data_IF_669820798353
#
_entry.id   IF_669820798353
#
_cell.length_a   1.000
_cell.length_b   1.000
_cell.length_c   1.000
_cell.angle_alpha   90.00
_cell.angle_beta   90.00
_cell.angle_gamma   90.00
#
_symmetry.space_group_name_H-M   'P 1'
#
loop_
_entity.id
_entity.type
_entity.pdbx_description
1 polymer ?
#
# COMPACT_ATOMS: atom_id res chain seq x y z
N UNK A 1 52.69 -42.18 15.92
CA UNK A 1 52.04 -41.31 16.69
C UNK A 1 51.26 -40.22 15.99
N UNK A 2 49.79 -40.01 16.56
CA UNK A 2 49.05 -39.08 16.11
C UNK A 2 49.30 -37.40 16.18
N UNK A 3 49.26 -36.51 15.02
CA UNK A 3 49.81 -34.91 15.11
C UNK A 3 47.94 -34.85 14.89
N UNK A 4 47.85 -34.15 15.66
CA UNK A 4 46.45 -33.77 15.54
C UNK A 4 46.04 -32.10 14.93
N UNK A 5 45.33 -32.46 13.85
CA UNK A 5 44.24 -31.30 13.03
C UNK A 5 43.93 -30.09 14.70
N UNK A 6 44.31 -28.99 14.10
CA UNK A 6 43.69 -28.02 15.15
C UNK A 6 43.42 -26.85 13.94
N UNK A 7 42.04 -27.33 13.23
CA UNK A 7 41.40 -26.15 12.35
C UNK A 7 40.81 -25.39 13.08
N UNK A 8 41.50 -23.88 12.81
CA UNK A 8 40.91 -22.88 13.65
C UNK A 8 39.55 -22.66 12.95
N UNK A 9 38.55 -22.82 13.15
CA UNK A 9 37.45 -22.90 13.08
C UNK A 9 36.63 -21.35 13.62
N UNK A 10 36.94 -20.34 12.60
CA UNK A 10 36.38 -19.38 13.48
C UNK A 10 34.52 -19.41 12.73
N UNK A 11 34.05 -19.50 13.53
CA UNK A 11 32.54 -19.44 13.78
C UNK A 11 31.84 -17.99 13.79
N UNK A 12 32.08 -17.36 12.57
CA UNK A 12 32.09 -16.15 12.34
C UNK A 12 29.81 -16.48 12.80
N UNK A 13 29.52 -16.05 14.00
CA UNK A 13 28.30 -16.14 14.37
C UNK A 13 27.74 -14.41 13.24
N UNK A 14 27.45 -14.90 12.10
CA UNK A 14 26.67 -13.76 11.62
C UNK A 14 25.40 -13.78 12.29
N UNK A 15 25.01 -13.44 13.03
CA UNK A 15 23.76 -13.06 13.34
C UNK A 15 23.07 -11.99 12.30
N UNK A 16 22.32 -13.14 11.43
CA UNK A 16 21.16 -12.89 10.92
C UNK A 16 20.20 -11.62 11.66
N UNK A 17 20.47 -10.70 12.49
CA UNK A 17 19.93 -9.69 12.20
C UNK A 17 19.79 -9.31 11.02
N UNK A 18 17.77 -9.75 10.34
CA UNK A 18 17.71 -9.14 9.21
C UNK A 18 17.16 -7.75 9.41
N UNK A 19 17.96 -7.14 8.57
CA UNK A 19 17.36 -5.45 8.47
C UNK A 19 16.21 -5.45 8.82
N UNK A 20 15.67 -4.79 9.62
CA UNK A 20 14.20 -4.86 10.51
C UNK A 20 13.71 -3.48 9.58
N UNK A 21 12.15 -4.36 8.75
CA UNK A 21 11.54 -3.67 7.69
C UNK A 21 9.95 -3.22 8.17
N UNK A 22 10.30 -2.02 7.69
CA UNK A 22 8.31 -2.18 7.21
C UNK A 22 7.87 -3.17 6.16
N UNK A 23 6.52 -3.30 6.27
CA UNK A 23 5.65 -3.83 5.48
C UNK A 23 4.11 -3.51 5.81
N UNK A 24 3.82 -2.47 4.58
CA UNK A 24 2.84 -1.78 4.11
C UNK A 24 2.10 -2.65 3.29
N UNK A 25 0.34 -2.79 4.10
CA UNK A 25 -0.58 -4.00 3.53
C UNK A 25 -2.10 -2.97 3.62
N UNK A 26 -2.17 -3.23 2.56
CA UNK A 26 -4.01 -2.67 2.69
C UNK A 26 -4.61 -3.36 3.52
N UNK A 27 -5.72 -3.62 4.14
CA UNK A 27 -6.17 -3.74 5.20
C UNK A 27 -7.33 -4.22 4.75
N UNK A 28 -8.14 -2.51 4.60
CA UNK A 28 -10.12 -2.52 4.36
C UNK A 28 -9.95 -1.23 3.39
N UNK A 29 -11.02 -1.73 2.69
CA UNK A 29 -11.30 -0.67 1.51
C UNK A 29 -12.80 -0.57 1.91
N UNK A 30 -13.51 0.20 1.85
CA UNK A 30 -15.22 0.49 1.87
C UNK A 30 -15.23 1.41 0.78
N UNK A 31 -16.51 1.42 0.10
CA UNK A 31 -17.11 2.67 -0.92
C UNK A 31 -18.81 2.35 -0.35
N UNK A 32 -18.95 3.81 -0.26
CA UNK A 32 -20.06 3.99 0.23
C UNK A 32 -20.87 5.01 -0.97
N UNK A 33 -21.81 4.35 -1.82
CA UNK A 33 -22.37 5.43 -2.68
C UNK A 33 -23.34 5.94 -2.56
N UNK A 34 -23.83 5.85 -1.49
CA UNK A 34 -25.22 6.68 -0.95
C UNK A 34 -24.24 8.29 -0.14
N UNK A 35 -23.36 7.93 0.25
CA UNK A 35 -22.52 8.81 0.86
C UNK A 35 -21.39 9.42 0.47
N UNK A 36 -21.11 9.12 -1.34
CA UNK A 36 -19.82 9.33 -2.07
C UNK A 36 -18.95 9.55 -1.25
N UNK A 37 -18.71 8.21 -0.57
CA UNK A 37 -17.29 8.34 0.47
C UNK A 37 -16.14 7.03 0.03
N UNK A 38 -15.19 6.94 0.07
CA UNK A 38 -13.96 6.29 -0.10
C UNK A 38 -13.47 5.79 1.55
N UNK A 39 -13.73 4.49 2.25
CA UNK A 39 -12.33 4.51 3.46
C UNK A 39 -11.61 3.82 3.05
N UNK A 40 -9.96 3.64 3.46
CA UNK A 40 -9.02 3.15 3.21
C UNK A 40 -8.35 2.62 4.71
N UNK A 41 -7.87 1.23 4.82
CA UNK A 41 -6.72 1.12 6.18
C UNK A 41 -5.78 0.28 5.71
N UNK A 42 -4.97 1.37 5.77
CA UNK A 42 -3.06 0.76 5.51
C UNK A 42 -2.57 0.08 7.25
N UNK A 43 -2.51 -0.68 7.10
CA UNK A 43 -1.64 -1.28 8.25
C UNK A 43 -0.34 -1.97 7.93
N UNK A 44 0.74 -1.66 8.50
CA UNK A 44 2.32 -2.03 8.78
C UNK A 44 2.42 -3.34 9.98
N UNK A 45 2.59 -4.26 8.52
CA UNK A 45 2.45 -6.13 9.12
C UNK A 45 4.24 -5.48 9.48
N UNK A 46 4.86 -5.12 9.39
CA UNK A 46 6.07 -5.53 9.44
C UNK A 46 6.86 -5.34 10.75
N UNK A 47 8.78 -5.42 11.07
CA UNK A 47 9.20 -5.01 12.05
C UNK A 47 9.62 -3.68 12.60
N UNK A 48 9.20 -2.61 11.75
CA UNK A 48 9.93 -1.07 11.70
C UNK A 48 9.00 -0.34 11.35
N UNK A 49 8.86 1.00 12.04
CA UNK A 49 8.15 1.81 11.03
C UNK A 49 7.94 1.92 9.21
N UNK A 50 7.25 2.19 9.32
CA UNK A 50 6.89 3.19 8.12
C UNK A 50 6.96 4.51 8.19
N UNK A 51 7.62 5.61 7.44
CA UNK A 51 8.03 7.04 7.38
C UNK A 51 7.13 7.12 6.36
N UNK A 52 7.20 8.82 6.03
CA UNK A 52 6.61 9.42 5.57
C UNK A 52 6.43 8.94 3.99
N UNK A 53 5.15 8.59 3.21
CA UNK A 53 4.99 7.88 2.36
C UNK A 53 3.76 8.43 1.48
N UNK A 54 3.30 8.04 0.07
CA UNK A 54 2.57 8.52 -0.41
C UNK A 54 1.36 7.47 -0.78
N UNK A 55 0.42 7.16 -0.13
CA UNK A 55 -0.73 6.60 -0.91
C UNK A 55 -1.64 6.60 -1.92
N UNK A 56 -1.84 6.38 -3.01
CA UNK A 56 -2.79 6.80 -4.09
C UNK A 56 -3.84 5.69 -4.12
N UNK A 57 -5.56 5.91 -3.94
CA UNK A 57 -6.51 5.71 -4.27
C UNK A 57 -6.95 6.13 -5.12
N UNK A 58 -7.55 5.50 -6.33
CA UNK A 58 -7.98 5.13 -7.36
C UNK A 58 -9.38 4.56 -7.63
N UNK A 59 -10.27 5.45 -8.11
CA UNK A 59 -11.51 4.73 -8.31
C UNK A 59 -12.00 4.90 -9.74
N UNK A 60 -12.54 3.46 -10.29
CA UNK A 60 -12.61 3.23 -12.18
C UNK A 60 -13.90 2.69 -12.13
N UNK A 61 -14.63 2.42 -12.81
CA UNK A 61 -15.91 1.76 -13.64
C UNK A 61 -14.99 0.51 -13.50
N UNK A 62 -16.30 -0.48 -13.39
CA UNK A 62 -15.90 -1.61 -13.23
C UNK A 62 -15.41 -2.27 -14.53
N UNK A 63 -15.67 -1.47 -15.62
CA UNK A 63 -15.59 -1.72 -16.95
C UNK A 63 -14.82 -1.26 -17.45
N UNK A 64 -13.78 -0.21 -16.88
CA UNK A 64 -12.62 0.56 -17.38
C UNK A 64 -11.34 -0.44 -17.96
N UNK A 65 -11.32 -0.26 -19.20
CA UNK A 65 -9.69 -1.01 -19.44
C UNK A 65 -9.18 -0.43 -18.88
N UNK A 66 -7.70 -1.15 -18.85
CA UNK A 66 -6.36 -1.25 -18.37
C UNK A 66 -5.97 -0.09 -18.95
N UNK A 67 -6.23 0.58 -20.26
CA UNK A 67 -5.56 1.69 -20.76
C UNK A 67 -6.27 2.87 -20.02
N UNK A 68 -7.21 2.84 -19.89
CA UNK A 68 -7.92 3.97 -19.45
C UNK A 68 -7.85 4.38 -17.89
N UNK A 69 -7.43 3.21 -16.97
CA UNK A 69 -7.14 2.99 -15.79
C UNK A 69 -5.07 3.97 -14.91
N UNK A 70 -5.43 4.69 -14.29
CA UNK A 70 -6.62 5.13 -13.61
C UNK A 70 -7.61 6.64 -14.01
N UNK A 71 -8.48 5.95 -13.75
CA UNK A 71 -9.54 6.99 -14.19
C UNK A 71 -10.16 8.31 -13.19
N UNK A 72 -9.72 8.60 -11.96
CA UNK A 72 -9.73 9.33 -11.28
C UNK A 72 -8.63 9.04 -9.89
N UNK A 73 -7.95 10.30 -9.37
CA UNK A 73 -7.11 9.49 -8.48
C UNK A 73 -7.43 10.80 -7.14
N UNK A 74 -7.46 10.30 -5.87
CA UNK A 74 -6.83 11.16 -4.72
C UNK A 74 -5.33 10.27 -4.35
N UNK A 75 -4.49 11.35 -4.02
CA UNK A 75 -3.19 10.99 -3.28
C UNK A 75 -3.18 11.53 -1.62
N UNK A 76 -2.88 11.14 -0.63
CA UNK A 76 -2.96 10.77 1.06
C UNK A 76 -1.14 10.90 0.82
N UNK A 77 -0.65 12.09 2.22
CA UNK A 77 0.88 12.21 2.47
C UNK A 77 0.50 11.31 3.84
N UNK A 78 0.79 10.32 3.69
CA UNK A 78 0.82 10.04 5.11
C UNK A 78 2.07 9.62 5.97
N UNK A 79 2.13 10.44 7.12
CA UNK A 79 3.34 10.78 7.85
C UNK A 79 4.31 9.48 8.33
N UNK A 80 3.63 8.49 8.86
CA UNK A 80 4.09 7.62 9.62
C UNK A 80 3.14 6.46 9.85
N UNK A 81 3.48 5.07 9.17
CA UNK A 81 2.81 4.05 10.10
C UNK A 81 3.82 3.04 10.83
N UNK A 82 3.48 3.41 12.53
CA UNK A 82 4.24 2.66 13.57
C UNK A 82 3.92 1.13 13.09
N UNK A 83 4.95 0.35 13.67
CA UNK A 83 5.19 -0.77 13.52
C UNK A 83 3.56 -1.69 14.45
N UNK A 84 3.00 -2.64 13.49
CA UNK A 84 2.39 -3.31 14.81
C UNK A 84 0.86 -2.32 14.42
N UNK A 85 1.03 -1.27 14.06
CA UNK A 85 -0.24 0.15 13.85
C UNK A 85 -1.14 0.26 12.01
N UNK A 86 -2.10 1.16 11.91
CA UNK A 86 -2.44 1.21 10.95
C UNK A 86 -3.04 2.76 10.87
N UNK A 87 -2.88 3.33 9.14
CA UNK A 87 -3.62 4.54 9.22
C UNK A 87 -5.09 4.40 8.34
N UNK A 88 -5.59 5.26 9.22
CA UNK A 88 -7.41 5.24 8.54
C UNK A 88 -7.26 6.35 7.64
N UNK A 89 -7.92 6.30 6.59
CA UNK A 89 -8.04 7.52 5.72
C UNK A 89 -9.13 8.59 6.39
N UNK A 90 -10.02 8.28 7.08
CA UNK A 90 -11.22 8.53 7.44
C UNK A 90 -12.23 8.86 6.04
N UNK A 91 -13.49 9.14 6.09
CA UNK A 91 -13.67 9.61 5.11
C UNK A 91 -13.48 10.43 3.49
N UNK A 92 -13.21 9.55 2.73
CA UNK A 92 -12.46 10.39 1.45
C UNK A 92 -13.62 10.85 0.33
N UNK A 93 -14.25 11.89 0.75
CA UNK A 93 -15.59 12.15 -0.52
C UNK A 93 -14.84 12.26 -1.87
N UNK A 94 -15.90 11.80 -3.16
CA UNK A 94 -15.60 11.32 -4.46
C UNK A 94 -15.41 13.09 -5.07
N UNK A 95 -16.00 13.95 -4.27
CA UNK A 95 -15.25 15.56 -5.12
C UNK A 95 -13.58 15.49 -4.57
N UNK A 96 -13.25 15.20 -4.06
CA UNK A 96 -11.63 15.19 -3.85
C UNK A 96 -10.73 14.51 -5.01
N UNK A 97 -11.48 13.75 -5.64
CA UNK A 97 -11.05 12.90 -6.49
C UNK A 97 -10.70 13.60 -7.47
N UNK A 98 -9.63 13.19 -8.24
CA UNK A 98 -8.91 14.55 -9.59
C UNK A 98 -8.93 13.17 -11.09
N UNK A 99 -9.82 13.66 -11.87
CA UNK A 99 -10.17 13.23 -13.06
C UNK A 99 -8.76 13.14 -13.73
N UNK A 100 -8.09 11.97 -14.36
CA UNK A 100 -6.66 11.46 -14.81
C UNK A 100 -7.53 11.98 -16.30
N UNK A 101 -6.47 12.42 -17.07
CA UNK A 101 -6.28 13.14 -18.74
C UNK A 101 -7.54 12.16 -19.54
N UNK A 102 -8.16 12.97 -20.34
CA UNK A 102 -9.29 11.78 -20.45
C UNK A 102 -10.26 11.47 -19.96
N UNK A 103 -10.44 10.96 -18.84
CA UNK A 103 -11.42 10.86 -17.89
C UNK A 103 -12.74 11.64 -18.01
N UNK A 104 -13.61 11.72 -18.30
CA UNK A 104 -15.46 11.57 -18.07
C UNK A 104 -16.12 11.52 -17.13
N UNK A 105 -15.51 10.85 -16.34
CA UNK A 105 -15.76 9.78 -15.40
C UNK A 105 -17.07 10.95 -14.07
N UNK A 106 -18.26 10.74 -13.70
CA UNK A 106 -19.19 11.22 -12.79
C UNK A 106 -19.01 10.08 -11.82
N UNK A 107 -18.34 10.49 -10.98
CA UNK A 107 -18.55 9.24 -9.90
C UNK A 107 -19.91 9.45 -8.70
N UNK A 108 -20.12 10.46 -8.92
CA UNK A 108 -21.96 10.70 -8.05
C UNK A 108 -22.85 9.73 -8.59
N UNK A 109 -22.50 9.19 -10.06
CA UNK A 109 -23.94 8.58 -10.51
C UNK A 109 -23.23 7.06 -10.45
N UNK A 110 -22.09 6.64 -9.95
CA UNK A 110 -21.69 5.42 -10.16
C UNK A 110 -22.94 4.33 -8.96
N UNK A 111 -22.87 3.34 -8.81
CA UNK A 111 -23.60 2.36 -8.09
C UNK A 111 -22.98 1.22 -7.74
N UNK A 112 -21.77 1.18 -8.68
CA UNK A 112 -20.36 0.19 -8.67
C UNK A 112 -18.89 1.10 -8.99
N UNK A 113 -18.17 0.19 -8.31
CA UNK A 113 -16.64 1.19 -9.10
C UNK A 113 -15.61 0.19 -8.83
N UNK A 114 -14.79 0.12 -9.34
CA UNK A 114 -13.17 -0.57 -9.10
C UNK A 114 -12.56 -0.19 -8.33
N UNK A 115 -11.99 -0.27 -6.92
CA UNK A 115 -10.95 0.73 -6.16
C UNK A 115 -9.65 0.07 -6.33
N UNK A 116 -8.44 0.85 -6.59
CA UNK A 116 -7.52 0.34 -6.59
C UNK A 116 -6.75 1.17 -5.59
N UNK A 117 -5.99 0.49 -4.23
CA UNK A 117 -5.41 1.40 -3.32
C UNK A 117 -3.65 0.99 -3.79
N UNK A 118 -2.93 1.76 -3.28
CA UNK A 118 -1.43 1.61 -3.29
C UNK A 118 -0.48 1.95 -2.37
N UNK A 119 -0.64 1.64 -1.23
CA UNK A 119 -0.10 2.10 -0.09
C UNK A 119 1.65 3.11 -0.33
N UNK A 120 2.23 2.42 -0.68
CA UNK A 120 3.54 3.55 -0.83
C UNK A 120 3.62 3.61 -2.76
N UNK A 121 2.44 4.40 -3.20
CA UNK A 121 2.68 4.59 -4.45
C UNK A 121 4.23 4.87 -4.97
N UNK A 122 4.81 5.08 -4.71
CA UNK A 122 5.98 5.73 -5.01
C UNK A 122 7.62 5.09 -4.34
N UNK A 123 7.44 3.93 -3.64
CA UNK A 123 8.09 3.08 -3.36
C UNK A 123 8.84 4.06 -2.20
N UNK A 124 8.77 4.55 -1.61
CA UNK A 124 9.21 5.36 -0.66
C UNK A 124 10.04 5.17 0.81
N UNK A 125 9.18 3.82 1.00
CA UNK A 125 9.79 2.88 1.85
C UNK A 125 10.14 1.99 1.38
N UNK A 126 11.31 1.33 1.79
CA UNK A 126 11.93 0.30 1.96
C UNK A 126 11.45 -0.99 2.80
N UNK A 127 10.38 -1.95 1.88
CA UNK A 127 9.30 -2.75 2.43
C UNK A 127 9.77 -3.96 2.80
N UNK A 128 9.47 -4.68 3.42
CA UNK A 128 10.17 -6.46 3.51
C UNK A 128 9.11 -6.68 1.94
N UNK A 129 8.53 -6.67 1.91
CA UNK A 129 7.68 -7.17 0.61
C UNK A 129 6.65 -5.92 -0.30
N UNK A 130 7.49 -5.90 -1.64
CA UNK A 130 6.90 -4.16 -1.95
C UNK A 130 5.31 -4.66 -2.85
N UNK A 131 4.94 -6.32 -2.87
CA UNK A 131 3.96 -6.65 -3.71
C UNK A 131 2.80 -7.24 -2.41
N UNK A 132 2.69 -6.66 -1.20
CA UNK A 132 1.26 -6.42 -0.78
C UNK A 132 0.85 -5.26 -0.13
N UNK A 133 1.88 -4.12 -0.94
CA UNK A 133 1.54 -2.32 -0.48
C UNK A 133 0.13 -2.12 -1.65
N UNK A 134 -0.44 -3.02 -2.90
CA UNK A 134 -1.79 -2.76 -3.50
C UNK A 134 -2.60 -3.86 -3.31
N UNK A 135 -4.08 -3.17 -3.13
CA UNK A 135 -5.31 -3.77 -3.36
C UNK A 135 -5.78 -3.16 -4.65
N UNK A 136 -6.24 -4.03 -5.27
CA UNK A 136 -7.37 -4.36 -6.37
C UNK A 136 -8.46 -4.77 -6.32
N UNK A 137 -9.90 -4.44 -6.30
CA UNK A 137 -10.83 -4.97 -6.15
C UNK A 137 -11.39 -5.75 -7.29
N UNK A 138 -10.59 -5.48 -8.41
CA UNK A 138 -10.92 -6.52 -9.59
C UNK A 138 -10.26 -7.52 -10.04
N UNK A 139 -8.87 -7.78 -8.98
CA UNK A 139 -7.83 -8.93 -9.42
C UNK A 139 -7.37 -9.54 -8.33
#
# INVERSE_FOLDING_TARGET
MKKYLVLLLCVAVLTAAGCKKPDLVVQDVHVDFDANTVTIRVGNVGDANAGEHLTYIEINRVSASDAAKPETQYSANVSSVPVGTAWDSGPIPFSKFSPRRGSTIDLGSLTEANVVVRADAKGMVDEKNENNNVYDANH
#
